data_IF_438493153478
#
_entry.id   IF_438493153478
#
_cell.length_a   1.000
_cell.length_b   1.000
_cell.length_c   1.000
_cell.angle_alpha   90.00
_cell.angle_beta   90.00
_cell.angle_gamma   90.00
#
_symmetry.space_group_name_H-M   'P 1'
#
loop_
_entity.id
_entity.type
_entity.pdbx_description
1 polymer ?
#
# COMPACT_ATOMS: atom_id res chain seq x y z
N UNK A 1 -12.09 39.49 -15.81
CA UNK A 1 -11.28 38.21 -15.57
C UNK A 1 -11.50 37.34 -14.99
N UNK A 2 -12.10 36.05 -14.96
CA UNK A 2 -12.76 34.92 -14.26
C UNK A 2 -11.33 34.36 -13.61
N UNK A 3 -11.85 34.57 -12.07
CA UNK A 3 -10.45 33.86 -11.46
C UNK A 3 -10.85 32.56 -10.81
N UNK A 4 -11.05 31.42 -11.27
CA UNK A 4 -10.82 29.90 -10.97
C UNK A 4 -10.06 30.10 -9.71
N UNK A 5 -10.65 29.65 -8.28
CA UNK A 5 -9.44 29.67 -7.16
C UNK A 5 -8.91 28.13 -7.26
N UNK A 6 -8.07 27.29 -7.08
CA UNK A 6 -7.20 26.32 -7.21
C UNK A 6 -8.00 25.70 -5.98
N UNK A 7 -9.11 24.50 -6.45
CA UNK A 7 -9.93 23.58 -5.69
C UNK A 7 -9.46 22.28 -5.08
N UNK A 8 -9.07 22.08 -4.13
CA UNK A 8 -8.24 20.99 -3.78
C UNK A 8 -9.24 19.99 -3.73
N UNK A 9 -9.12 19.25 -5.23
CA UNK A 9 -9.39 17.70 -5.74
C UNK A 9 -9.56 16.90 -4.51
N UNK A 10 -8.61 16.65 -4.19
CA UNK A 10 -8.31 15.37 -2.56
C UNK A 10 -8.29 15.75 -1.49
N UNK A 11 -8.48 15.46 -0.41
CA UNK A 11 -7.83 15.41 1.28
C UNK A 11 -7.49 14.10 1.73
N UNK A 12 -6.91 13.26 0.60
CA UNK A 12 -6.36 12.34 0.92
C UNK A 12 -4.90 11.72 0.78
N UNK A 13 -4.22 11.30 1.46
CA UNK A 13 -2.64 10.20 1.01
C UNK A 13 -2.91 9.22 0.09
N UNK A 14 -2.05 9.29 -0.69
CA UNK A 14 -1.80 7.93 -1.72
C UNK A 14 -0.40 7.49 -1.70
N UNK A 15 0.22 6.49 -0.93
CA UNK A 15 1.50 6.08 -1.05
C UNK A 15 1.48 4.35 -2.02
N UNK A 16 2.26 4.55 -2.47
CA UNK A 16 2.79 3.08 -3.19
C UNK A 16 4.21 2.70 -3.26
N UNK A 17 4.38 1.61 -2.65
CA UNK A 17 5.72 0.61 -2.16
C UNK A 17 5.85 -0.07 -3.53
N UNK A 18 6.34 0.51 -4.58
CA UNK A 18 6.66 -0.34 -5.57
C UNK A 18 7.90 -1.54 -5.54
N UNK A 19 9.09 -0.83 -5.11
CA UNK A 19 10.56 -1.63 -5.14
C UNK A 19 10.75 -1.59 -6.78
N UNK A 20 11.87 -2.76 -6.48
CA UNK A 20 12.59 -3.62 -7.95
C UNK A 20 12.11 -4.34 -9.10
N UNK A 21 12.25 -4.42 -10.27
CA UNK A 21 11.36 -5.43 -10.59
C UNK A 21 12.09 -6.58 -10.85
N UNK A 22 13.56 -6.99 -9.96
CA UNK A 22 14.48 -8.22 -9.63
C UNK A 22 14.02 -9.46 -8.68
N UNK A 23 12.76 -8.96 -8.20
CA UNK A 23 12.08 -10.36 -7.19
C UNK A 23 11.46 -10.89 -8.39
N UNK A 24 11.43 -12.62 -8.14
CA UNK A 24 11.15 -13.79 -9.05
C UNK A 24 10.11 -14.55 -8.56
N UNK A 25 10.08 -14.27 -7.08
CA UNK A 25 9.38 -15.45 -5.83
C UNK A 25 8.89 -14.17 -5.39
N UNK A 26 7.21 -14.67 -4.94
CA UNK A 26 5.97 -13.55 -4.55
C UNK A 26 5.46 -14.53 -3.51
N UNK A 27 6.09 -15.83 -2.51
CA UNK A 27 5.25 -16.68 -1.95
C UNK A 27 5.87 -15.97 -0.21
N UNK A 28 6.78 -15.19 -0.20
CA UNK A 28 7.19 -14.98 1.20
C UNK A 28 8.07 -13.58 1.03
N UNK A 29 8.63 -12.90 2.03
CA UNK A 29 9.53 -12.09 1.79
C UNK A 29 11.05 -12.27 0.99
N UNK A 30 11.42 -11.54 0.80
CA UNK A 30 12.45 -11.63 0.15
C UNK A 30 13.69 -10.75 -0.04
N UNK A 31 13.05 -9.34 0.16
CA UNK A 31 14.18 -8.50 0.80
C UNK A 31 13.73 -7.73 2.14
N UNK A 32 14.80 -7.54 2.89
CA UNK A 32 14.86 -6.61 4.17
C UNK A 32 14.19 -4.95 3.73
N UNK A 33 13.39 -4.71 3.73
CA UNK A 33 12.81 -2.95 3.40
C UNK A 33 12.30 -2.33 4.69
N UNK A 34 12.69 -2.51 6.32
CA UNK A 34 12.05 -2.40 7.05
C UNK A 34 12.60 -0.75 7.68
N UNK A 35 13.62 -0.57 7.13
CA UNK A 35 14.86 0.86 7.19
C UNK A 35 13.31 1.98 5.95
N UNK A 36 13.27 1.47 5.24
CA UNK A 36 12.49 2.10 4.04
C UNK A 36 11.04 2.40 4.51
N UNK A 37 10.69 1.24 4.87
CA UNK A 37 8.75 1.20 5.54
C UNK A 37 9.17 2.22 6.78
N UNK A 38 9.98 2.18 7.40
CA UNK A 38 10.04 2.95 8.53
C UNK A 38 10.25 4.46 8.38
N UNK A 39 10.80 5.06 7.40
CA UNK A 39 11.36 6.28 7.30
C UNK A 39 9.80 7.03 6.38
N UNK A 40 9.15 5.71 6.09
CA UNK A 40 7.87 6.27 4.92
C UNK A 40 6.50 6.21 6.11
N UNK A 41 6.99 5.59 7.06
CA UNK A 41 5.75 5.22 8.02
C UNK A 41 5.95 6.96 8.80
N UNK A 42 7.20 7.32 9.74
CA UNK A 42 7.62 8.39 10.18
C UNK A 42 6.43 9.60 9.03
N UNK A 43 7.10 9.80 8.08
CA UNK A 43 6.62 10.63 6.96
C UNK A 43 5.13 10.73 6.79
N UNK A 44 4.63 9.54 6.93
CA UNK A 44 3.21 9.76 6.84
C UNK A 44 2.10 10.11 8.04
N UNK A 45 2.42 9.45 9.26
CA UNK A 45 2.59 10.31 10.25
C UNK A 45 2.16 11.68 10.99
N UNK A 46 3.77 12.10 9.97
CA UNK A 46 3.71 13.44 10.47
C UNK A 46 2.73 14.55 9.33
N UNK A 47 1.93 13.54 7.93
CA UNK A 47 1.28 14.32 7.28
C UNK A 47 -0.31 13.83 7.80
N UNK A 48 -0.42 12.61 8.79
CA UNK A 48 -1.83 12.35 9.15
C UNK A 48 -2.59 13.38 9.96
N UNK A 49 -2.16 14.52 10.48
CA UNK A 49 -2.99 15.46 11.15
C UNK A 49 -3.70 16.48 9.78
N UNK A 50 -3.23 16.38 9.16
CA UNK A 50 -3.45 17.36 7.81
C UNK A 50 -4.39 16.46 6.41
N UNK A 51 -4.70 15.17 7.06
CA UNK A 51 -5.31 14.42 6.06
C UNK A 51 -7.17 13.63 6.37
N UNK A 52 -7.52 13.27 5.56
CA UNK A 52 -8.92 13.10 6.11
C UNK A 52 -8.84 11.57 6.22
N UNK A 53 -7.83 10.78 5.07
CA UNK A 53 -7.32 9.59 4.63
C UNK A 53 -6.40 9.41 4.15
N UNK A 54 -5.10 8.32 4.48
CA UNK A 54 -4.29 7.66 3.75
C UNK A 54 -4.39 6.38 3.21
N UNK A 55 -3.98 6.43 1.83
CA UNK A 55 -3.86 4.51 1.20
C UNK A 55 -2.78 4.44 0.92
N UNK A 56 -2.69 3.31 1.78
CA UNK A 56 -0.61 2.21 1.47
C UNK A 56 -0.97 1.17 0.84
N UNK A 57 -0.30 1.22 -0.88
CA UNK A 57 -0.32 0.12 -1.01
C UNK A 57 1.09 -0.74 -1.22
N UNK A 58 1.31 -1.95 -1.25
CA UNK A 58 2.61 -2.82 -1.37
C UNK A 58 2.34 -3.75 -2.92
N UNK A 59 3.48 -3.13 -3.46
CA UNK A 59 3.57 -4.37 -4.57
C UNK A 59 4.12 -5.10 -4.37
N UNK A 60 4.30 -6.25 -4.70
CA UNK A 60 4.93 -7.66 -4.34
C UNK A 60 6.74 -7.18 -4.86
N UNK A 61 6.79 -6.90 -5.49
CA UNK A 61 8.32 -5.96 -6.25
C UNK A 61 8.63 -5.11 -5.28
N UNK A 62 8.47 -4.93 -4.09
CA UNK A 62 8.78 -4.23 -3.04
C UNK A 62 9.83 -5.16 -2.05
N UNK A 63 9.28 -5.75 -1.34
CA UNK A 63 9.72 -6.98 -0.83
C UNK A 63 9.94 -8.50 -0.78
N UNK A 64 8.87 -8.35 -2.09
CA UNK A 64 8.53 -9.87 -2.29
C UNK A 64 7.34 -10.63 -1.98
N UNK A 65 6.32 -9.67 -0.87
CA UNK A 65 4.97 -10.54 -0.60
C UNK A 65 4.60 -9.41 0.15
N UNK A 66 3.04 -8.85 -0.86
CA UNK A 66 2.66 -7.72 0.02
C UNK A 66 1.93 -7.58 0.57
N UNK A 67 1.27 -8.66 1.57
CA UNK A 67 0.49 -9.69 2.64
C UNK A 67 1.15 -8.89 3.57
N UNK A 68 2.52 -9.66 3.74
CA UNK A 68 3.47 -9.30 5.27
C UNK A 68 4.07 -8.24 5.30
N UNK A 69 4.01 -7.59 3.97
CA UNK A 69 4.75 -6.25 3.47
C UNK A 69 3.52 -5.02 4.82
N UNK A 70 2.29 -5.49 4.01
CA UNK A 70 1.38 -4.74 4.82
C UNK A 70 1.01 -4.86 6.15
N UNK A 71 1.67 -6.00 6.85
CA UNK A 71 1.15 -6.30 7.77
C UNK A 71 2.48 -5.72 9.02
N UNK A 72 3.61 -5.62 8.25
CA UNK A 72 4.74 -4.98 8.47
C UNK A 72 4.72 -3.18 9.07
N UNK A 73 4.22 -2.82 8.00
CA UNK A 73 3.49 -1.40 7.41
C UNK A 73 2.80 -1.07 8.63
N UNK A 74 1.50 -1.92 9.25
CA UNK A 74 0.71 -1.89 10.29
C UNK A 74 0.75 -2.05 11.32
N UNK A 75 2.41 -2.67 11.85
CA UNK A 75 3.26 -3.10 12.84
C UNK A 75 3.67 -1.66 13.22
N UNK A 76 4.45 -1.21 12.60
CA UNK A 76 5.00 0.34 12.31
C UNK A 76 3.85 1.17 12.73
N UNK A 77 2.97 1.44 12.10
CA UNK A 77 1.87 2.39 12.68
C UNK A 77 1.00 2.28 14.12
N UNK A 78 1.56 1.09 14.21
CA UNK A 78 0.76 1.02 15.57
C UNK A 78 -0.61 0.06 15.40
N UNK A 79 -0.74 -0.65 14.37
CA UNK A 79 -2.27 -1.33 13.93
C UNK A 79 -1.90 -2.71 14.48
N UNK A 80 -2.78 -3.23 14.66
CA UNK A 80 -2.85 -5.10 14.82
C UNK A 80 -2.56 -5.54 12.82
N UNK A 81 -1.86 -6.72 13.00
CA UNK A 81 -1.80 -7.73 11.96
C UNK A 81 -3.30 -8.12 11.51
N UNK A 82 -3.74 -8.03 10.09
CA UNK A 82 -4.55 -8.70 9.38
C UNK A 82 -4.06 -10.15 8.95
N UNK A 83 -5.45 -11.21 9.39
CA UNK A 83 -5.00 -12.32 8.63
C UNK A 83 -5.67 -12.00 7.26
N UNK A 84 -4.53 -11.73 5.72
CA UNK A 84 -5.33 -11.71 4.51
C UNK A 84 -5.56 -13.26 4.09
N UNK A 85 -5.47 -14.37 4.80
CA UNK A 85 -6.15 -15.70 4.52
C UNK A 85 -7.72 -15.61 4.32
N UNK A 86 -8.44 -15.02 5.61
CA UNK A 86 -9.83 -15.05 6.46
C UNK A 86 -10.51 -14.21 5.19
N UNK A 87 -9.53 -13.04 4.30
CA UNK A 87 -10.09 -11.80 3.34
C UNK A 87 -10.31 -12.69 2.07
N UNK A 88 -9.48 -13.81 1.69
CA UNK A 88 -9.56 -14.71 0.66
C UNK A 88 -10.81 -15.36 -0.09
N UNK A 89 -12.03 -14.93 0.86
CA UNK A 89 -13.71 -15.90 0.65
C UNK A 89 -13.93 -14.87 -0.03
N UNK A 90 -13.62 -13.44 -0.34
CA UNK A 90 -14.32 -12.88 -1.32
C UNK A 90 -14.44 -13.43 -3.03
N UNK A 91 -15.21 -12.64 -3.68
CA UNK A 91 -15.10 -13.25 -5.70
C UNK A 91 -14.00 -12.66 -5.58
N UNK A 92 -13.14 -13.88 -6.35
CA UNK A 92 -11.36 -13.33 -6.97
C UNK A 92 -11.71 -12.54 -7.86
N UNK A 93 -10.82 -11.10 -7.79
CA UNK A 93 -10.99 -9.98 -8.77
C UNK A 93 -10.31 -10.97 -9.80
N UNK A 94 -11.15 -11.03 -11.08
CA UNK A 94 -11.38 -11.37 -12.53
C UNK A 94 -10.46 -11.22 -12.94
N UNK A 95 -9.50 -11.80 -13.55
CA UNK A 95 -8.59 -11.84 -14.65
C UNK A 95 -9.35 -11.16 -15.96
N UNK A 96 -8.65 -10.07 -16.46
CA UNK A 96 -8.51 -10.11 -18.07
C UNK A 96 -9.16 -10.91 -19.11
N UNK A 97 -8.95 -12.19 -18.82
CA UNK A 97 -9.34 -13.13 -19.00
C UNK A 97 -10.57 -13.44 -19.40
N UNK A 98 -10.94 -13.72 -18.19
CA UNK A 98 -12.48 -13.70 -17.46
C UNK A 98 -13.73 -12.98 -18.06
N UNK A 99 -12.94 -11.77 -18.55
CA UNK A 99 -14.16 -10.91 -18.77
C UNK A 99 -13.91 -11.02 -20.83
N UNK A 100 -13.03 -11.88 -21.25
CA UNK A 100 -12.96 -11.66 -22.29
C UNK A 100 -13.92 -13.20 -23.58
N UNK A 101 -14.70 -13.98 -22.01
CA UNK A 101 -15.17 -15.05 -21.82
C UNK A 101 -16.81 -15.01 -22.06
#
# INVERSE_FOLDING_TARGET
>A
YLETPAQSTANFGYLRMVGERDITEFTGIQKERSAEMKAWAEKLQEKMGSLDQAFVFFNNHFAGFGPESVNEFRRLMGMIDIDWRQGAEGPRQKSLAEFQS
#
